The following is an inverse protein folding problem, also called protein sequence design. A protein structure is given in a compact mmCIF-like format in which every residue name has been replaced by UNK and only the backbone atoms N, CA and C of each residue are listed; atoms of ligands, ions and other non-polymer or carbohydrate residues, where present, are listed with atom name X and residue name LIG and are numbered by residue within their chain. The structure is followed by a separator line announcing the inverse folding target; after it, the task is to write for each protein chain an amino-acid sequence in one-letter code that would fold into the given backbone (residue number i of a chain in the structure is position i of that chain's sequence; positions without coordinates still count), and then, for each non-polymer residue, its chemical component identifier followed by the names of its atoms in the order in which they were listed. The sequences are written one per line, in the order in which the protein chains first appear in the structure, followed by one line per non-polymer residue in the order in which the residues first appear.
data_IF_033035405733
#
_entry.id   IF_033035405733
#
_cell.length_a   1.000
_cell.length_b   1.000
_cell.length_c   1.000
_cell.angle_alpha   90.00
_cell.angle_beta   90.00
_cell.angle_gamma   90.00
#
_symmetry.space_group_name_H-M   'P 1'
#
loop_
_entity.id
_entity.type
_entity.pdbx_description
1 polymer ?
#
# COMPACT_ATOMS: atom_id res chain seq x y z
N UNK A 1 1.12 -101.21 -14.80
CA UNK A 1 0.34 -101.05 -13.85
C UNK A 1 -0.61 -100.01 -13.83
N UNK A 2 -1.76 -100.05 -14.56
CA UNK A 2 -3.29 -99.60 -14.45
C UNK A 2 -2.97 -98.32 -14.03
N UNK A 3 -4.09 -97.09 -14.39
CA UNK A 3 -5.15 -96.87 -14.43
C UNK A 3 -5.54 -95.32 -15.46
N UNK A 4 -6.32 -95.48 -16.29
CA UNK A 4 -7.28 -94.94 -16.52
C UNK A 4 -7.73 -93.13 -16.30
N UNK A 5 -8.15 -92.55 -17.37
CA UNK A 5 -9.26 -91.32 -17.19
C UNK A 5 -9.39 -90.13 -16.84
N UNK A 6 -9.87 -89.57 -17.79
CA UNK A 6 -11.07 -88.27 -17.96
C UNK A 6 -10.65 -87.10 -17.57
N UNK A 7 -11.08 -86.46 -18.75
CA UNK A 7 -11.64 -84.78 -18.50
C UNK A 7 -12.75 -84.64 -17.23
N UNK A 8 -12.09 -82.83 -17.11
CA UNK A 8 -13.11 -82.17 -16.38
C UNK A 8 -12.56 -80.87 -16.23
N UNK A 9 -13.34 -79.78 -17.16
CA UNK A 9 -13.53 -78.52 -17.58
C UNK A 9 -13.31 -77.97 -15.70
N UNK A 10 -13.48 -76.30 -15.67
CA UNK A 10 -12.97 -75.43 -14.36
C UNK A 10 -13.23 -73.98 -14.99
N UNK A 11 -14.21 -73.41 -15.49
CA UNK A 11 -14.20 -72.32 -15.62
C UNK A 11 -14.06 -71.23 -13.88
N UNK A 12 -12.62 -70.56 -13.84
CA UNK A 12 -12.69 -69.49 -13.10
C UNK A 12 -13.13 -68.31 -13.16
N UNK A 13 -14.11 -67.89 -13.64
CA UNK A 13 -14.75 -66.58 -13.40
C UNK A 13 -13.79 -65.25 -12.39
N UNK A 14 -13.18 -64.89 -12.36
CA UNK A 14 -12.88 -63.79 -11.65
C UNK A 14 -13.78 -62.46 -11.86
N UNK A 15 -14.04 -62.35 -10.60
CA UNK A 15 -14.86 -61.20 -10.26
C UNK A 15 -13.95 -60.01 -9.76
N UNK A 16 -13.68 -59.06 -11.45
CA UNK A 16 -13.36 -58.00 -11.41
C UNK A 16 -14.00 -56.92 -10.28
N UNK A 17 -14.01 -56.58 -9.20
CA UNK A 17 -14.42 -55.56 -8.36
C UNK A 17 -13.78 -54.32 -8.60
N UNK A 18 -14.38 -53.38 -9.57
CA UNK A 18 -14.51 -52.23 -10.17
C UNK A 18 -14.98 -51.49 -8.51
N UNK A 19 -13.30 -51.08 -8.13
CA UNK A 19 -13.71 -49.85 -7.34
C UNK A 19 -13.58 -48.75 -7.92
N UNK A 20 -15.05 -48.29 -7.82
CA UNK A 20 -15.16 -46.43 -7.98
C UNK A 20 -14.55 -45.76 -7.23
N UNK A 21 -13.64 -45.48 -7.37
CA UNK A 21 -12.91 -44.28 -6.85
C UNK A 21 -14.08 -42.90 -7.35
N UNK A 22 -14.95 -42.80 -6.25
CA UNK A 22 -15.74 -41.64 -6.71
C UNK A 22 -15.04 -40.03 -6.92
N UNK A 23 -14.98 -39.55 -7.77
CA UNK A 23 -13.95 -37.90 -8.29
C UNK A 23 -14.97 -37.20 -7.21
N UNK A 24 -14.62 -37.12 -6.08
CA UNK A 24 -14.72 -36.35 -5.14
C UNK A 24 -14.25 -34.86 -6.05
N UNK A 25 -15.16 -33.98 -6.27
CA UNK A 25 -14.49 -32.60 -6.87
C UNK A 25 -13.58 -31.97 -5.76
N UNK A 26 -12.98 -32.91 -5.54
CA UNK A 26 -11.49 -31.18 -4.84
C UNK A 26 -11.01 -30.66 -5.69
N UNK A 27 -11.61 -29.59 -5.05
CA UNK A 27 -11.38 -28.14 -5.84
C UNK A 27 -10.02 -27.88 -5.40
N UNK A 28 -8.93 -27.92 -6.11
CA UNK A 28 -7.50 -27.60 -5.68
C UNK A 28 -7.09 -26.15 -4.61
N UNK A 29 -6.66 -26.30 -3.92
CA UNK A 29 -6.23 -25.47 -3.41
C UNK A 29 -5.29 -24.71 -2.90
N UNK A 30 -5.05 -23.30 -2.39
CA UNK A 30 -4.00 -22.86 -1.80
C UNK A 30 -4.19 -21.96 -0.94
N UNK A 31 -3.01 -20.77 -0.54
CA UNK A 31 -3.31 -20.32 0.39
C UNK A 31 -2.60 -18.66 -0.27
N UNK A 32 -2.68 -17.60 0.54
CA UNK A 32 -2.52 -16.32 0.29
C UNK A 32 -1.47 -15.33 1.78
N UNK A 33 -0.41 -15.17 1.40
CA UNK A 33 0.37 -13.97 2.12
C UNK A 33 0.20 -12.72 2.24
N UNK A 34 0.16 -12.01 2.78
CA UNK A 34 0.23 -10.83 2.85
C UNK A 34 0.86 -9.80 3.63
N UNK A 35 1.82 -8.91 2.98
CA UNK A 35 2.81 -8.01 3.42
C UNK A 35 2.16 -6.63 3.31
N UNK A 36 2.81 -5.51 4.17
CA UNK A 36 2.28 -3.95 3.86
C UNK A 36 4.12 -3.41 4.21
N UNK A 37 4.23 -3.23 2.63
CA UNK A 37 5.96 -3.02 2.68
C UNK A 37 5.38 -1.27 2.32
N UNK A 38 6.73 -0.41 3.21
CA UNK A 38 7.13 1.08 2.71
C UNK A 38 7.55 1.18 1.45
N UNK A 39 8.20 0.39 0.65
CA UNK A 39 9.41 0.31 0.29
C UNK A 39 10.92 0.88 0.49
N UNK A 40 11.28 1.12 -0.68
CA UNK A 40 12.64 1.53 -0.89
C UNK A 40 12.93 3.01 -0.32
N UNK A 41 11.58 3.96 -0.84
CA UNK A 41 11.71 5.44 -0.58
C UNK A 41 11.66 5.54 0.52
N UNK A 42 10.38 4.91 1.58
CA UNK A 42 9.87 5.40 2.97
C UNK A 42 11.15 4.37 3.86
N UNK A 43 11.68 3.54 3.32
CA UNK A 43 12.67 2.64 4.10
C UNK A 43 14.32 3.60 4.22
N UNK A 44 14.47 3.91 3.54
CA UNK A 44 16.06 4.12 2.89
C UNK A 44 15.90 5.79 2.55
N UNK A 45 15.18 6.40 2.41
CA UNK A 45 14.75 7.98 1.94
C UNK A 45 14.89 8.00 0.35
N UNK A 46 14.94 9.62 0.28
CA UNK A 46 14.79 9.88 -1.10
C UNK A 46 16.43 10.95 -1.17
N UNK A 47 16.83 10.89 -2.13
CA UNK A 47 18.21 11.23 -2.49
C UNK A 47 17.49 12.69 -3.37
N UNK A 48 18.56 13.86 -2.93
CA UNK A 48 18.41 15.65 -3.42
C UNK A 48 18.33 15.14 -5.15
N UNK A 49 18.57 14.72 -5.73
CA UNK A 49 18.97 14.63 -7.24
C UNK A 49 17.24 14.06 -7.61
N UNK A 50 16.52 13.29 -7.06
CA UNK A 50 15.35 13.17 -7.11
C UNK A 50 14.14 14.09 -7.32
N UNK A 51 14.47 15.37 -6.37
CA UNK A 51 13.56 16.45 -6.15
C UNK A 51 14.18 17.94 -6.89
N UNK A 52 13.26 18.96 -7.66
CA UNK A 52 13.62 19.61 -8.51
C UNK A 52 13.96 20.60 -7.90
N UNK A 53 14.08 20.50 -6.39
CA UNK A 53 14.47 22.04 -5.60
C UNK A 53 15.45 21.22 -4.85
N UNK A 54 16.44 20.30 -4.96
CA UNK A 54 17.42 19.73 -4.59
C UNK A 54 17.36 19.78 -2.72
N UNK A 55 15.97 19.01 -2.32
CA UNK A 55 15.87 18.50 -1.60
C UNK A 55 16.26 17.23 -1.04
N UNK A 56 16.42 16.56 -0.08
CA UNK A 56 16.44 14.86 -0.11
C UNK A 56 15.67 14.85 1.61
N UNK A 57 14.97 13.33 1.66
CA UNK A 57 13.81 13.52 2.17
C UNK A 57 14.51 12.09 3.12
N UNK A 58 14.47 12.01 4.58
CA UNK A 58 14.74 10.46 5.22
C UNK A 58 13.42 10.52 6.31
N UNK A 59 12.60 9.47 6.29
CA UNK A 59 11.85 9.13 6.94
C UNK A 59 12.33 8.58 8.25
N UNK A 60 11.96 8.36 9.67
CA UNK A 60 12.07 8.36 11.10
C UNK A 60 11.02 6.95 11.73
N UNK A 61 9.87 7.44 11.20
CA UNK A 61 8.73 6.70 11.25
C UNK A 61 7.74 6.89 9.72
N UNK A 62 6.81 5.48 9.67
CA UNK A 62 5.73 5.69 8.88
C UNK A 62 4.22 4.85 9.24
N UNK A 63 3.46 5.38 9.88
CA UNK A 63 2.72 4.87 10.38
C UNK A 63 1.69 4.65 9.59
N UNK A 64 1.16 2.90 9.23
CA UNK A 64 0.17 2.76 8.54
C UNK A 64 -0.87 2.04 9.24
N UNK A 65 -2.55 2.76 8.87
CA UNK A 65 -3.58 2.20 9.35
C UNK A 65 -4.34 1.64 8.06
N UNK A 66 -4.13 0.13 8.04
CA UNK A 66 -4.86 -0.70 6.80
C UNK A 66 -5.60 -1.51 7.50
N UNK A 67 -7.12 -1.95 6.85
CA UNK A 67 -7.85 -3.31 6.75
C UNK A 67 -8.13 -3.36 6.19
N UNK A 68 -9.46 -4.85 6.04
CA UNK A 68 -10.12 -4.93 5.08
C UNK A 68 -9.47 -5.43 3.57
N UNK A 69 -8.44 -6.27 4.01
CA UNK A 69 -7.62 -7.20 3.00
C UNK A 69 -8.46 -8.19 2.21
N UNK A 70 -9.09 -8.07 1.07
CA UNK A 70 -10.00 -8.57 0.60
C UNK A 70 -10.18 -9.45 -0.66
N UNK A 71 -10.28 -11.25 -0.69
CA UNK A 71 -10.28 -11.66 -1.96
C UNK A 71 -11.55 -11.91 -2.56
N UNK A 72 -12.12 -11.45 -3.80
CA UNK A 72 -13.08 -12.46 -4.17
C UNK A 72 -13.07 -13.15 -5.59
N UNK A 73 -13.38 -14.14 -5.31
CA UNK A 73 -13.64 -14.81 -6.23
C UNK A 73 -14.16 -14.45 -7.21
N UNK A 74 -14.45 -15.24 -8.27
CA UNK A 74 -15.14 -15.50 -9.76
C UNK A 74 -16.69 -15.26 -9.52
N UNK A 75 -16.71 -16.43 -8.49
CA UNK A 75 -18.20 -16.79 -8.04
C UNK A 75 -18.53 -15.59 -6.99
N UNK A 76 -18.44 -15.14 -6.52
CA UNK A 76 -18.23 -13.96 -5.69
C UNK A 76 -18.07 -13.87 -4.11
N UNK A 77 -17.70 -15.23 -3.73
CA UNK A 77 -17.21 -15.75 -2.44
C UNK A 77 -15.96 -14.81 -2.00
N UNK A 78 -15.99 -13.94 -0.99
CA UNK A 78 -15.07 -12.80 -0.36
C UNK A 78 -14.28 -13.87 0.95
N UNK A 79 -13.10 -13.92 0.82
CA UNK A 79 -12.16 -13.99 2.11
C UNK A 79 -11.62 -12.99 2.76
N UNK A 80 -11.33 -12.79 3.65
CA UNK A 80 -10.62 -11.28 4.19
C UNK A 80 -9.77 -11.49 5.45
N UNK A 81 -8.93 -10.93 6.00
CA UNK A 81 -8.48 -10.71 6.63
C UNK A 81 -9.16 -10.37 8.53
N UNK A 82 -8.95 -10.97 9.19
CA UNK A 82 -9.50 -10.46 10.66
C UNK A 82 -9.17 -9.04 10.78
N UNK A 83 -8.10 -8.60 10.90
CA UNK A 83 -7.57 -7.73 11.38
C UNK A 83 -7.56 -5.83 10.88
N UNK A 84 -7.75 -4.96 11.52
CA UNK A 84 -7.12 -3.76 10.87
C UNK A 84 -5.81 -3.83 11.81
N UNK A 85 -4.97 -3.03 10.75
CA UNK A 85 -3.32 -3.30 11.34
C UNK A 85 -3.05 -1.94 11.97
N UNK A 86 -2.19 -1.69 12.23
CA UNK A 86 -1.31 -0.47 12.56
C UNK A 86 -0.17 -0.66 12.42
N UNK A 87 0.90 -0.32 11.37
CA UNK A 87 2.61 -0.74 11.23
C UNK A 87 3.15 0.65 11.02
N UNK A 88 4.43 0.20 11.87
CA UNK A 88 5.80 1.49 11.28
C UNK A 88 5.73 0.52 9.53
N UNK A 89 6.04 0.80 8.63
CA UNK A 89 6.85 0.75 7.18
C UNK A 89 7.75 1.05 7.36
N UNK A 90 8.11 1.68 8.04
CA UNK A 90 9.98 2.35 8.11
C UNK A 90 10.35 1.18 8.75
N UNK A 91 10.36 0.50 9.33
CA UNK A 91 10.85 -0.36 10.06
C UNK A 91 11.00 -1.90 9.42
N UNK A 92 10.31 -1.60 8.13
CA UNK A 92 10.64 -2.72 6.89
C UNK A 92 9.40 -3.20 6.86
N UNK A 93 9.30 -4.33 5.52
CA UNK A 93 8.06 -5.08 5.66
C UNK A 93 7.57 -5.69 6.78
N UNK A 94 5.93 -5.90 7.00
CA UNK A 94 4.91 -6.41 7.93
C UNK A 94 4.08 -7.19 7.36
N UNK A 95 4.69 -8.78 7.92
CA UNK A 95 3.20 -9.93 7.25
C UNK A 95 2.21 -9.49 7.98
N UNK A 96 1.13 -9.51 7.23
CA UNK A 96 -0.25 -9.61 7.65
C UNK A 96 -0.84 -10.95 8.04
N UNK A 97 -1.99 -10.96 9.12
CA UNK A 97 -2.83 -12.72 8.23
C UNK A 97 -2.85 -13.28 7.35
N UNK A 98 -2.11 -14.45 7.06
CA UNK A 98 -2.16 -15.34 6.10
C UNK A 98 -4.29 -15.47 5.66
N UNK A 99 -4.05 -15.51 3.99
CA UNK A 99 -5.47 -16.72 4.00
C UNK A 99 -5.35 -17.95 3.35
N UNK A 100 -6.09 -19.05 3.85
CA UNK A 100 -5.64 -20.35 3.93
C UNK A 100 -6.68 -20.90 3.29
N UNK A 101 -6.38 -22.29 2.26
CA UNK A 101 -6.87 -23.12 1.54
C UNK A 101 -8.15 -22.53 0.97
N UNK A 102 -7.75 -21.27 0.61
CA UNK A 102 -8.62 -20.79 -0.60
C UNK A 102 -8.41 -21.29 -2.45
N UNK A 103 -9.29 -22.11 -2.45
CA UNK A 103 -9.69 -22.63 -4.08
C UNK A 103 -8.94 -21.81 -4.97
N UNK A 104 -7.94 -22.66 -5.84
CA UNK A 104 -7.20 -21.88 -6.78
C UNK A 104 -7.71 -21.42 -7.52
N UNK A 105 -7.05 -20.34 -8.06
CA UNK A 105 -7.80 -19.13 -9.28
C UNK A 105 -7.18 -18.14 -9.00
N UNK A 106 -8.07 -16.80 -9.49
CA UNK A 106 -7.44 -15.40 -10.15
C UNK A 106 -9.16 -14.98 -8.86
N UNK A 107 -8.11 -14.07 -8.05
CA UNK A 107 -9.23 -13.28 -7.24
C UNK A 107 -8.66 -11.87 -7.40
N UNK A 108 -10.24 -10.55 -7.27
CA UNK A 108 -10.05 -9.68 -7.34
C UNK A 108 -9.48 -9.05 -5.81
N UNK A 109 -9.01 -8.15 -5.57
CA UNK A 109 -8.06 -7.61 -4.72
C UNK A 109 -8.67 -6.55 -4.25
N UNK A 110 -9.20 -6.24 -2.57
CA UNK A 110 -9.35 -5.20 -2.16
C UNK A 110 -8.90 -4.51 -0.81
N UNK A 111 -8.85 -3.35 0.22
CA UNK A 111 -8.57 -3.10 0.71
C UNK A 111 -8.60 -1.36 1.26
N UNK A 112 -8.60 -1.62 2.35
CA UNK A 112 -8.85 0.02 3.14
C UNK A 112 -7.77 0.52 3.88
N UNK A 113 -7.12 1.85 3.70
CA UNK A 113 -6.36 2.63 4.38
C UNK A 113 -7.78 3.85 4.91
N UNK A 114 -7.61 3.89 6.65
CA UNK A 114 -8.11 4.52 7.18
C UNK A 114 -8.08 4.80 8.87
N UNK A 115 -8.44 5.53 9.75
CA UNK A 115 -8.53 5.72 10.86
C UNK A 115 -8.35 4.19 11.38
N UNK A 116 -7.84 4.15 12.54
CA UNK A 116 -7.42 3.13 13.64
C UNK A 116 -9.30 2.43 13.89
N UNK A 117 -9.72 1.41 14.50
CA UNK A 117 -11.46 1.05 14.54
C UNK A 117 -11.03 0.08 16.01
N UNK A 118 -12.16 -0.09 16.70
CA UNK A 118 -12.11 -0.63 17.60
C UNK A 118 -11.04 -2.01 17.73
N UNK A 119 -11.70 -2.93 16.63
CA UNK A 119 -10.93 -3.99 16.50
C UNK A 119 -9.17 -3.61 15.95
N UNK A 120 -8.46 -2.68 16.12
CA UNK A 120 -7.05 -2.33 15.44
C UNK A 120 -5.92 -2.81 16.23
N UNK A 121 -5.37 -3.76 15.51
CA UNK A 121 -4.38 -4.30 16.75
C UNK A 121 -3.02 -3.53 15.95
N UNK A 122 -1.71 -3.02 16.84
CA UNK A 122 -0.76 -2.57 16.48
C UNK A 122 0.42 -3.76 16.60
N UNK A 123 1.25 -3.51 15.47
CA UNK A 123 2.38 -4.49 14.77
C UNK A 123 3.40 -4.32 15.91
N UNK A 124 3.98 -5.16 15.76
CA UNK A 124 5.55 -4.84 16.91
C UNK A 124 6.31 -3.88 17.33
N UNK A 125 6.29 -3.12 15.50
CA UNK A 125 7.20 -1.87 15.83
C UNK A 125 6.37 -0.68 15.94
N UNK A 126 5.12 -0.65 16.45
CA UNK A 126 4.04 0.68 16.65
C UNK A 126 4.29 0.54 18.50
N UNK A 127 4.28 1.73 19.32
CA UNK A 127 3.92 1.71 20.48
C UNK A 127 2.45 2.15 20.80
N UNK A 128 2.06 1.72 22.19
CA UNK A 128 0.64 2.04 22.53
C UNK A 128 0.22 3.97 22.35
N UNK A 129 1.16 4.50 22.31
CA UNK A 129 0.80 5.73 22.58
C UNK A 129 1.01 5.86 21.00
N UNK A 130 1.81 6.01 20.04
CA UNK A 130 1.79 5.64 18.41
C UNK A 130 0.08 5.39 17.84
N UNK A 131 -0.67 4.08 18.63
CA UNK A 131 -2.08 4.04 18.63
C UNK A 131 -3.05 4.65 18.87
N UNK A 132 -2.94 5.26 20.28
CA UNK A 132 -3.55 6.07 20.83
C UNK A 132 -3.31 7.57 20.39
N UNK A 133 -2.29 7.74 19.63
CA UNK A 133 -2.40 8.93 18.71
C UNK A 133 -2.90 9.07 17.60
N UNK A 134 -2.80 8.30 16.55
CA UNK A 134 -3.74 8.03 15.28
C UNK A 134 -5.41 7.58 15.49
N UNK A 135 -5.30 7.47 16.33
CA UNK A 135 -7.37 7.02 16.84
C UNK A 135 -7.87 8.63 17.52
N UNK A 136 -7.18 9.06 18.06
CA UNK A 136 -7.74 9.96 18.92
C UNK A 136 -7.73 11.06 17.79
N UNK A 137 -6.50 11.14 16.98
CA UNK A 137 -6.79 12.36 15.98
C UNK A 137 -7.41 11.96 14.34
N UNK A 138 -7.71 10.67 14.56
CA UNK A 138 -8.20 10.14 12.98
C UNK A 138 -7.26 10.03 12.03
N UNK A 139 -6.18 9.50 12.36
CA UNK A 139 -4.92 9.21 11.49
C UNK A 139 -5.24 8.12 10.96
N UNK A 140 -4.83 7.70 9.85
CA UNK A 140 -4.63 6.88 9.02
C UNK A 140 -2.85 6.67 8.26
N UNK A 141 -2.39 7.75 8.42
CA UNK A 141 -1.42 8.19 7.65
C UNK A 141 -0.53 8.85 8.99
N UNK A 142 0.86 8.36 9.58
CA UNK A 142 1.32 9.41 10.50
C UNK A 142 3.06 9.04 10.35
N UNK A 143 3.81 10.17 10.14
CA UNK A 143 4.70 10.18 9.38
C UNK A 143 5.61 10.89 10.40
N UNK A 144 7.14 10.70 10.40
CA UNK A 144 7.80 11.54 10.82
C UNK A 144 9.03 11.60 9.72
N UNK A 145 10.00 12.77 10.01
CA UNK A 145 11.23 12.45 8.97
C UNK A 145 12.26 13.63 9.05
N UNK A 146 13.03 13.84 8.21
CA UNK A 146 14.15 14.89 7.93
C UNK A 146 14.06 15.37 6.58
N UNK A 147 14.42 16.25 6.15
CA UNK A 147 14.55 16.80 4.90
C UNK A 147 15.69 18.05 5.27
N UNK A 148 16.89 17.56 4.20
CA UNK A 148 17.21 18.61 3.44
C UNK A 148 18.04 18.72 2.60
N UNK A 149 18.30 20.30 2.03
CA UNK A 149 18.52 20.69 0.40
C UNK A 149 20.02 20.13 0.54
N UNK A 150 20.50 20.12 -0.41
CA UNK A 150 21.88 20.07 -1.20
C UNK A 150 22.45 21.00 -1.00
N UNK A 151 21.69 22.54 -0.85
CA UNK A 151 22.81 23.61 0.13
C UNK A 151 22.30 23.55 1.43
N UNK A 152 23.62 23.85 1.73
CA UNK A 152 24.02 23.27 3.44
C UNK A 152 23.35 24.71 4.09
N UNK A 153 23.70 26.00 3.79
CA UNK A 153 23.07 26.99 4.20
C UNK A 153 21.80 26.85 4.26
N UNK A 154 20.42 26.32 3.93
CA UNK A 154 19.11 26.20 4.05
C UNK A 154 19.04 25.53 5.54
N UNK A 155 19.88 24.34 5.80
CA UNK A 155 19.72 23.66 7.09
C UNK A 155 19.30 22.63 6.98
N UNK A 156 18.77 22.11 8.37
CA UNK A 156 18.00 20.61 8.39
C UNK A 156 16.83 21.06 8.56
N UNK A 157 15.57 20.45 7.92
CA UNK A 157 14.18 20.20 8.69
C UNK A 157 13.89 19.19 9.23
N UNK A 158 12.65 19.01 9.94
CA UNK A 158 11.44 18.49 10.52
C UNK A 158 10.32 18.23 10.03
N UNK A 159 9.89 17.50 10.09
CA UNK A 159 8.37 16.90 9.68
C UNK A 159 7.80 15.99 10.76
N UNK A 160 6.40 16.23 11.25
CA UNK A 160 5.80 15.41 11.94
C UNK A 160 4.35 15.65 11.86
N UNK A 161 3.96 14.91 10.71
CA UNK A 161 2.63 15.15 10.29
C UNK A 161 1.85 14.17 10.73
N UNK A 162 0.28 14.20 10.39
CA UNK A 162 -0.76 12.99 10.30
C UNK A 162 -1.87 13.36 9.51
N UNK A 163 -2.23 12.24 8.58
CA UNK A 163 -3.61 12.95 7.91
C UNK A 163 -4.43 11.89 7.81
N UNK A 164 -5.86 12.26 7.70
CA UNK A 164 -7.09 11.66 7.91
C UNK A 164 -7.44 10.89 6.37
N UNK A 165 -6.64 10.30 6.07
CA UNK A 165 -6.93 9.34 4.58
C UNK A 165 -8.02 8.68 5.08
N UNK A 166 -9.53 8.26 4.07
CA UNK A 166 -10.37 7.33 4.11
C UNK A 166 -10.13 6.69 2.33
N UNK A 167 -9.77 6.06 2.48
CA UNK A 167 -9.75 5.16 0.82
C UNK A 167 -9.95 3.68 0.84
N UNK A 168 -10.78 3.03 -0.09
CA UNK A 168 -10.80 1.90 0.20
C UNK A 168 -10.19 1.54 -1.79
N UNK A 169 -9.57 1.13 -1.69
CA UNK A 169 -8.86 0.31 -2.85
C UNK A 169 -9.56 -1.23 -3.03
N UNK A 170 -10.19 -0.81 -4.15
CA UNK A 170 -11.13 -1.69 -5.27
C UNK A 170 -10.27 -2.04 -6.76
N UNK A 171 -10.63 -2.99 -7.19
CA UNK A 171 -10.33 -3.20 -8.73
C UNK A 171 -9.10 -3.13 -8.99
N UNK A 172 -8.02 -3.71 -7.97
CA UNK A 172 -6.85 -3.47 -8.10
C UNK A 172 -6.10 -4.53 -9.39
N UNK A 173 -5.28 -3.79 -10.07
CA UNK A 173 -4.28 -4.50 -11.03
C UNK A 173 -2.97 -4.78 -10.23
N UNK A 174 -2.68 -6.17 -10.46
CA UNK A 174 -1.01 -6.65 -9.94
C UNK A 174 -0.32 -5.59 -10.40
N UNK A 175 0.51 -5.04 -10.22
CA UNK A 175 2.06 -4.69 -10.49
C UNK A 175 3.35 -5.34 -10.74
N UNK A 176 2.91 -7.20 -10.67
CA UNK A 176 3.88 -7.84 -10.87
C UNK A 176 3.70 -8.68 -12.63
N UNK A 177 1.92 -8.53 -13.05
CA UNK A 177 1.87 -8.98 -14.20
C UNK A 177 1.10 -8.26 -14.85
N UNK A 178 0.66 -7.43 -14.40
CA UNK A 178 -0.47 -6.24 -15.12
C UNK A 178 -1.39 -6.39 -14.87
N UNK A 179 -2.39 -8.05 -14.47
CA UNK A 179 -3.43 -8.05 -14.63
C UNK A 179 -4.60 -7.64 -12.90
N UNK A 180 -5.72 -8.30 -13.27
CA UNK A 180 -6.78 -7.52 -12.41
C UNK A 180 -6.76 -8.70 -11.11
N UNK A 181 -6.06 -8.31 -9.69
CA UNK A 181 -6.01 -8.93 -8.58
C UNK A 181 -4.95 -9.97 -8.45
N UNK A 182 -4.93 -10.84 -7.76
CA UNK A 182 -3.94 -12.20 -7.85
C UNK A 182 -4.54 -13.62 -8.24
N UNK A 183 -3.71 -14.29 -8.52
CA UNK A 183 -4.00 -15.98 -8.76
C UNK A 183 -3.31 -16.81 -7.78
N UNK A 184 -4.35 -17.41 -6.97
CA UNK A 184 -3.99 -18.43 -5.52
C UNK A 184 -3.33 -19.43 -6.60
N UNK A 185 -2.78 -20.22 -6.27
CA UNK A 185 -2.04 -21.35 -7.19
C UNK A 185 -2.72 -22.36 -6.35
N UNK A 186 -2.50 -23.83 -6.89
CA UNK A 186 -2.68 -25.06 -6.55
C UNK A 186 -1.47 -25.85 -5.30
N UNK A 187 -1.90 -26.01 -4.44
CA UNK A 187 -0.84 -26.70 -3.71
C UNK A 187 0.08 -25.71 -3.16
N UNK A 188 -0.09 -24.52 -3.37
CA UNK A 188 1.70 -23.15 -3.12
C UNK A 188 1.10 -22.45 -2.27
N UNK A 189 1.19 -21.45 -2.22
CA UNK A 189 1.73 -19.74 -1.91
C UNK A 189 1.27 -18.69 -2.93
N UNK A 190 0.97 -18.29 -2.99
CA UNK A 190 0.70 -16.56 -3.48
C UNK A 190 1.27 -15.55 -2.84
N UNK A 191 2.36 -14.55 -2.50
CA UNK A 191 2.76 -13.74 -1.90
C UNK A 191 2.15 -12.31 -2.24
N UNK A 192 1.28 -11.95 -1.31
CA UNK A 192 0.73 -9.84 -2.22
C UNK A 192 1.33 -9.25 -1.23
N UNK A 193 1.71 -8.04 -1.79
CA UNK A 193 2.16 -6.93 -0.69
C UNK A 193 1.13 -5.51 -1.14
N UNK A 194 1.04 -5.03 0.04
CA UNK A 194 0.63 -3.71 -0.22
C UNK A 194 1.78 -2.51 0.10
N UNK A 195 1.84 -2.17 -0.95
CA UNK A 195 3.29 -1.09 -1.17
C UNK A 195 2.82 0.26 -1.15
N UNK A 196 2.95 1.35 0.30
CA UNK A 196 3.02 2.85 0.05
C UNK A 196 4.06 3.24 -0.35
N UNK A 197 3.60 4.31 -1.56
CA UNK A 197 4.87 4.96 -1.56
C UNK A 197 5.12 5.92 -1.26
N UNK A 198 5.71 6.80 -0.39
CA UNK A 198 5.62 8.04 0.22
C UNK A 198 5.92 8.96 -0.67
N UNK A 199 6.65 8.91 -1.90
CA UNK A 199 6.80 9.83 -2.05
C UNK A 199 6.02 10.72 -2.84
N UNK A 200 4.38 9.97 -3.07
CA UNK A 200 3.00 10.55 -3.64
C UNK A 200 3.00 12.28 -2.45
N UNK A 201 3.72 11.97 -1.33
CA UNK A 201 3.28 13.31 -0.43
C UNK A 201 4.27 14.75 -1.28
N UNK A 202 5.14 14.45 -2.21
CA UNK A 202 5.92 15.73 -2.44
C UNK A 202 5.33 15.72 -3.89
N UNK A 203 4.47 15.36 -4.55
CA UNK A 203 4.07 15.01 -5.89
C UNK A 203 3.74 16.27 -6.21
N UNK A 204 3.73 16.98 -7.54
CA UNK A 204 3.38 18.33 -8.33
C UNK A 204 2.00 18.43 -8.76
N UNK A 205 1.64 16.90 -9.01
CA UNK A 205 0.24 17.14 -9.21
C UNK A 205 -0.19 15.42 -9.05
N UNK A 206 -1.40 15.72 -9.06
CA UNK A 206 -2.55 14.86 -9.04
C UNK A 206 -3.04 13.80 -10.25
N UNK A 207 -3.55 13.02 -9.81
CA UNK A 207 -4.50 12.29 -10.72
C UNK A 207 -3.23 11.49 -12.24
N UNK A 208 -2.23 11.58 -12.03
CA UNK A 208 -1.71 10.67 -12.61
C UNK A 208 -0.09 10.54 -12.05
N UNK A 209 0.60 9.20 -12.65
CA UNK A 209 1.69 8.84 -12.17
C UNK A 209 2.85 9.12 -13.50
N UNK A 210 2.51 9.48 -14.72
CA UNK A 210 3.37 10.46 -15.78
C UNK A 210 3.80 11.59 -15.44
N UNK A 211 4.72 12.74 -15.61
CA UNK A 211 5.54 13.86 -15.93
C UNK A 211 5.09 14.70 -14.41
N UNK A 212 5.39 13.54 -13.18
CA UNK A 212 5.43 14.05 -12.03
C UNK A 212 6.51 14.52 -11.32
N UNK A 213 6.53 15.32 -10.70
CA UNK A 213 7.93 15.80 -9.68
C UNK A 213 7.89 15.98 -8.31
N UNK A 214 9.08 15.43 -7.95
CA UNK A 214 9.12 15.52 -6.75
C UNK A 214 9.53 17.23 -6.53
N UNK A 215 8.94 17.63 -5.29
CA UNK A 215 9.34 19.15 -4.78
C UNK A 215 9.12 19.00 -3.01
N UNK A 216 9.96 19.79 -2.33
CA UNK A 216 10.29 20.41 -0.71
C UNK A 216 10.16 21.67 -0.26
N UNK A 217 10.58 22.33 -1.64
CA UNK A 217 10.57 24.08 -1.30
C UNK A 217 9.40 24.50 -0.74
N UNK A 218 8.05 24.48 -1.45
CA UNK A 218 6.87 24.60 -0.70
C UNK A 218 6.32 24.02 0.85
N UNK A 219 7.10 22.98 0.97
CA UNK A 219 6.81 22.42 2.48
C UNK A 219 7.44 23.09 3.43
N UNK A 220 9.00 23.17 3.19
CA UNK A 220 9.88 23.80 3.81
C UNK A 220 9.72 25.02 4.08
N UNK A 221 9.03 25.85 3.36
CA UNK A 221 8.68 27.14 3.80
C UNK A 221 7.88 27.17 4.12
N UNK A 222 7.08 26.79 5.14
CA UNK A 222 5.87 26.53 6.43
C UNK A 222 6.50 26.06 7.40
N UNK A 223 7.79 25.51 7.46
CA UNK A 223 8.02 25.44 8.77
C UNK A 223 7.95 26.33 9.94
N UNK A 224 8.25 26.54 11.06
CA UNK A 224 8.63 26.93 12.24
C UNK A 224 9.80 27.69 12.31
N UNK A 225 9.75 29.05 13.20
CA UNK A 225 11.15 29.07 13.33
C UNK A 225 12.32 28.03 13.96
N UNK A 226 12.13 27.17 14.41
CA UNK A 226 12.92 26.06 14.23
C UNK A 226 13.00 25.30 13.39
N UNK A 227 12.45 25.46 12.64
CA UNK A 227 12.28 23.79 11.19
C UNK A 227 11.52 22.93 11.28
N UNK A 228 10.99 23.33 12.18
CA UNK A 228 9.52 22.36 12.25
C UNK A 228 8.43 22.30 11.23
N UNK A 229 8.39 21.43 10.64
CA UNK A 229 7.03 21.22 9.80
C UNK A 229 5.69 20.73 10.47
N UNK A 230 4.43 21.59 10.23
CA UNK A 230 3.53 20.96 11.07
C UNK A 230 2.14 20.41 9.76
N UNK A 231 0.92 19.98 9.36
CA UNK A 231 0.03 20.01 8.65
C UNK A 231 -0.84 21.31 8.75
N UNK A 232 -0.36 21.94 9.92
CA UNK A 232 -1.22 23.45 9.63
C UNK A 232 -0.55 24.39 9.28
N UNK A 233 0.94 24.12 9.42
CA UNK A 233 1.79 24.83 8.16
C UNK A 233 1.25 24.70 7.22
N UNK A 234 1.21 23.55 6.65
CA UNK A 234 0.73 23.64 4.95
C UNK A 234 -0.15 24.26 4.50
N UNK A 235 -1.85 24.24 5.94
CA UNK A 235 -2.34 25.42 4.88
C UNK A 235 -2.19 26.70 5.18
N UNK A 236 -1.03 26.71 5.07
CA UNK A 236 -0.72 28.71 5.35
C UNK A 236 -0.38 28.88 3.99
N UNK A 237 -0.38 28.10 2.99
CA UNK A 237 0.11 28.19 1.71
C UNK A 237 -0.87 28.01 0.78
N UNK A 238 -0.95 29.06 0.09
CA UNK A 238 -2.62 29.30 -1.03
C UNK A 238 -1.79 28.47 -2.18
N UNK A 239 -2.60 27.51 -2.72
CA UNK A 239 -1.44 26.44 -3.61
C UNK A 239 -2.06 27.27 -4.99
N UNK A 240 -2.25 28.12 -5.29
CA UNK A 240 -2.20 29.42 -6.44
C UNK A 240 -1.37 30.33 -6.24
N UNK A 241 -0.83 30.49 -5.24
CA UNK A 241 0.70 31.70 -4.38
C UNK A 241 1.18 31.12 -3.62
N UNK A 242 2.36 29.99 -4.29
CA UNK A 242 2.99 29.06 -3.34
C UNK A 242 4.39 29.87 -3.01
N UNK A 243 5.16 30.16 -1.94
CA UNK A 243 5.86 30.90 -1.38
C UNK A 243 7.07 29.81 -0.89
N UNK A 244 8.29 30.11 -1.91
CA UNK A 244 9.53 29.85 -1.58
C UNK A 244 9.81 30.03 0.17
N UNK A 245 11.55 29.61 0.89
CA UNK A 245 11.59 29.81 1.52
C UNK A 245 12.14 31.15 1.92
N UNK A 246 12.48 32.25 0.76
CA UNK A 246 12.60 33.57 1.04
C UNK A 246 11.31 34.37 1.28
N UNK A 247 10.26 33.42 1.09
CA UNK A 247 9.16 34.52 1.15
C UNK A 247 8.64 34.82 0.20
N UNK A 248 9.50 34.86 -1.05
CA UNK A 248 9.02 35.22 -2.60
C UNK A 248 7.82 34.15 -3.00
N UNK A 249 7.82 34.49 -4.24
CA UNK A 249 6.45 33.61 -4.85
C UNK A 249 7.83 32.65 -5.58
N UNK A 250 7.21 31.18 -5.07
CA UNK A 250 8.14 29.98 -5.54
C UNK A 250 7.82 29.57 -7.21
N UNK A 251 9.49 30.25 -7.45
CA UNK A 251 9.77 29.50 -8.98
C UNK A 251 11.07 28.41 -8.56
N UNK A 252 11.24 27.99 -10.23
CA UNK A 252 11.95 27.46 -10.74
C UNK A 252 13.28 27.79 -11.06
N UNK A 253 14.35 27.38 -10.93
CA UNK A 253 15.38 26.69 -11.81
C UNK A 253 15.52 27.66 -13.19
N UNK A 254 14.50 28.09 -13.72
CA UNK A 254 14.95 29.22 -14.81
C UNK A 254 13.73 30.46 -14.68
N UNK A 255 13.27 30.61 -12.96
CA UNK A 255 12.87 31.66 -12.80
C UNK A 255 11.24 31.25 -13.33
N UNK A 256 10.60 30.65 -13.41
CA UNK A 256 9.27 30.04 -13.83
C UNK A 256 8.48 30.01 -13.04
N UNK A 257 6.95 30.79 -12.41
CA UNK A 257 6.67 30.45 -11.18
C UNK A 257 6.44 28.68 -11.25
N UNK A 258 6.29 28.12 -9.99
CA UNK A 258 6.13 26.60 -9.92
C UNK A 258 4.43 26.79 -9.31
N UNK A 259 4.04 25.48 -10.42
CA UNK A 259 2.52 25.08 -10.64
C UNK A 259 2.28 23.74 -9.37
N UNK A 260 1.36 23.90 -8.82
CA UNK A 260 1.26 22.16 -8.39
C UNK A 260 -0.47 22.22 -9.18
N UNK A 261 -0.14 20.84 -9.08
CA UNK A 261 -1.36 20.88 -10.43
C UNK A 261 -2.97 19.56 -9.52
N UNK A 262 -3.68 20.56 -9.16
CA UNK A 262 -4.76 19.81 -8.46
C UNK A 262 -5.78 18.50 -9.56
N UNK A 263 -5.75 18.72 -10.51
CA UNK A 263 -6.67 18.19 -11.47
C UNK A 263 -7.95 18.51 -11.59
N UNK A 264 -8.58 16.66 -10.96
CA UNK A 264 -10.20 17.53 -10.99
C UNK A 264 -10.71 17.46 -9.46
N UNK A 265 -9.60 18.11 -8.81
CA UNK A 265 -10.24 18.55 -7.35
C UNK A 265 -9.78 19.70 -7.04
N UNK A 266 -11.04 20.14 -6.31
CA UNK A 266 -11.44 21.52 -6.10
C UNK A 266 -10.39 21.71 -4.68
N UNK A 267 -9.34 21.65 -4.73
CA UNK A 267 -8.02 22.04 -3.66
C UNK A 267 -7.37 23.51 -3.72
N UNK A 268 -7.47 23.82 -2.50
CA UNK A 268 -6.92 25.63 -2.08
C UNK A 268 -5.50 25.65 -1.49
N UNK A 269 -5.19 24.60 -0.83
CA UNK A 269 -4.53 24.71 0.19
C UNK A 269 -3.00 23.64 -0.27
N UNK A 270 -1.76 23.93 0.20
CA UNK A 270 -0.80 22.51 -0.05
C UNK A 270 -0.96 21.87 1.15
N UNK A 271 -2.00 21.85 2.01
CA UNK A 271 -2.18 20.50 2.82
C UNK A 271 -3.22 20.01 2.37
N UNK A 272 -4.75 20.62 1.43
CA UNK A 272 -5.36 20.32 1.01
C UNK A 272 -4.69 19.04 -0.32
N UNK A 273 -3.70 19.61 -0.88
CA UNK A 273 -2.99 19.31 -1.98
C UNK A 273 -2.31 17.59 -1.69
N UNK A 274 -1.51 17.84 -0.41
CA UNK A 274 -0.45 16.99 0.13
C UNK A 274 -1.57 15.90 0.35
N UNK A 275 -2.84 16.51 1.22
CA UNK A 275 -3.76 15.05 1.93
C UNK A 275 -4.33 14.05 0.64
N UNK A 276 -4.97 14.97 -0.23
CA UNK A 276 -5.25 14.29 -1.70
C UNK A 276 -4.32 13.34 -2.56
N UNK A 277 -3.30 14.06 -2.87
CA UNK A 277 -2.08 13.12 -3.29
C UNK A 277 -1.66 11.92 -2.90
N UNK A 278 -2.16 11.56 -1.01
CA UNK A 278 -1.74 10.57 -0.97
C UNK A 278 -2.64 9.69 -0.34
N UNK A 279 -4.09 10.05 -1.39
CA UNK A 279 -5.08 8.55 -1.01
C UNK A 279 -5.03 8.14 -1.52
N UNK A 280 -4.47 8.23 -2.94
CA UNK A 280 -3.97 6.92 -3.77
C UNK A 280 -2.77 5.77 -3.90
N UNK A 281 -1.62 6.60 -2.67
CA UNK A 281 -0.40 6.08 -2.40
C UNK A 281 -0.31 4.62 -2.32
N UNK A 282 -0.86 3.66 -1.60
CA UNK A 282 -1.22 2.10 -1.46
C UNK A 282 -1.37 1.58 -2.70
N UNK A 283 -0.40 0.57 -3.30
CA UNK A 283 -0.29 -0.10 -4.33
C UNK A 283 -0.52 -1.70 -3.95
N UNK A 284 -1.03 -2.48 -4.91
CA UNK A 284 -0.60 -3.61 -5.19
C UNK A 284 0.70 -4.24 -5.56
N UNK A 285 1.11 -5.18 -5.10
CA UNK A 285 2.50 -5.60 -5.33
C UNK A 285 3.53 -4.67 -6.22
N UNK A 286 4.24 -3.73 -5.03
CA UNK A 286 4.77 -2.83 -6.11
C UNK A 286 4.19 -1.82 -6.59
N UNK A 287 4.06 -1.49 -7.57
CA UNK A 287 3.48 -0.59 -8.31
C UNK A 287 1.99 -1.00 -8.79
N UNK A 288 1.30 -1.87 -8.42
CA UNK A 288 -0.52 -2.23 -9.69
C UNK A 288 -1.08 -0.92 -8.84
N UNK A 289 -2.12 -0.47 -9.57
CA UNK A 289 -2.64 0.47 -9.20
C UNK A 289 -3.94 -0.15 -9.21
N UNK A 290 -4.70 0.48 -8.14
CA UNK A 290 -6.26 0.60 -7.51
C UNK A 290 -7.19 2.12 -8.06
N UNK A 291 -8.05 1.35 -8.46
CA UNK A 291 -9.62 2.32 -8.22
C UNK A 291 -9.83 2.64 -6.72
N UNK A 292 -9.62 4.14 -6.32
CA UNK A 292 -10.26 4.54 -5.40
C UNK A 292 -11.73 4.85 -5.33
N UNK A 293 -12.30 4.03 -4.54
CA UNK A 293 -13.98 3.74 -4.15
C UNK A 293 -13.97 4.98 -2.98
N UNK A 294 -15.02 5.52 -2.40
CA UNK A 294 -16.13 6.32 -1.92
C UNK A 294 -15.48 4.47 -0.25
N UNK A 295 -15.13 5.45 0.74
CA UNK A 295 -15.15 4.41 1.88
C UNK A 295 -16.56 3.54 2.41
#
# INVERSE_FOLDING_TARGET
MRIRHKWLRGLLLGALGLGASGCGDTVARGDVRVSLSGGDGTQRGYADHLFQDGWSVQFTKYLVSLGDFTLTSAGGDVQATAEHVVVDVQKGDVPLTALTGLAAGRYSVAFQVGPPEARTVAGDSVSAGDLELMRERGFSYFVEGRAQNRDPTLGLYTFRMGFPVHARMVDCINGVDGTQGIVVPEGSVAEAEVTIHAEHMFYDRLGTHRGVQLRFEAIAATADANHAITPEGLASQELLDLRGLDGGELRDAQGQPVVYQPGAHAIRTLQEFVTQSIVDQAHLNGGGVCTVAAP
#
